data_IF_960533011780
#
_entry.id   IF_960533011780
#
_cell.length_a   1.000
_cell.length_b   1.000
_cell.length_c   1.000
_cell.angle_alpha   90.00
_cell.angle_beta   90.00
_cell.angle_gamma   90.00
#
_symmetry.space_group_name_H-M   'P 1'
#
loop_
_entity.id
_entity.type
_entity.pdbx_description
1 polymer ?
#
# COMPACT_ATOMS: atom_id res chain seq x y z
N UNK A 1 17.93 12.31 15.62
CA UNK A 1 16.58 11.83 15.39
C UNK A 1 15.69 11.57 14.05
N UNK A 2 16.37 12.50 13.09
CA UNK A 2 15.45 11.82 11.69
C UNK A 2 15.89 10.19 11.22
N UNK A 3 17.24 9.96 11.36
CA UNK A 3 17.24 8.50 10.65
C UNK A 3 16.70 7.73 11.60
N UNK A 4 16.67 7.38 12.78
CA UNK A 4 16.08 6.38 13.23
C UNK A 4 14.73 6.57 12.67
N UNK A 5 13.95 7.56 12.42
CA UNK A 5 12.78 7.80 12.09
C UNK A 5 12.26 6.95 10.68
N UNK A 6 13.51 7.48 10.18
CA UNK A 6 13.33 7.17 8.28
C UNK A 6 13.56 5.34 8.15
N UNK A 7 14.63 4.68 9.02
CA UNK A 7 14.62 3.96 9.31
C UNK A 7 13.71 2.76 9.73
N UNK A 8 12.79 3.28 10.86
CA UNK A 8 11.07 3.11 10.96
C UNK A 8 10.25 2.72 10.00
N UNK A 9 9.98 3.87 9.70
CA UNK A 9 9.44 3.80 8.81
C UNK A 9 9.37 3.19 6.72
N UNK A 10 10.39 3.14 7.08
CA UNK A 10 10.98 1.68 5.48
C UNK A 10 10.52 0.69 6.03
N UNK A 11 10.97 -0.02 7.34
CA UNK A 11 10.47 -1.18 7.92
C UNK A 11 9.01 -1.49 7.96
N UNK A 12 8.28 -0.43 8.65
CA UNK A 12 6.97 -0.30 8.27
C UNK A 12 6.30 -0.64 6.87
N UNK A 13 7.10 0.14 5.90
CA UNK A 13 6.28 -0.09 4.81
C UNK A 13 7.08 -1.25 3.90
N UNK A 14 7.64 -1.87 4.43
CA UNK A 14 8.34 -3.00 3.15
C UNK A 14 7.32 -3.90 4.04
N UNK A 15 7.10 -4.50 5.44
CA UNK A 15 5.95 -5.12 6.22
C UNK A 15 4.69 -5.16 5.96
N UNK A 16 4.21 -3.72 5.72
CA UNK A 16 3.00 -3.46 5.28
C UNK A 16 2.71 -3.90 3.54
N UNK A 17 3.85 -3.70 2.70
CA UNK A 17 3.95 -4.38 1.54
C UNK A 17 3.88 -5.37 1.24
N UNK A 18 4.78 -6.68 2.61
CA UNK A 18 4.23 -7.81 2.42
C UNK A 18 2.73 -8.42 2.49
N UNK A 19 2.79 -7.70 3.37
CA UNK A 19 1.39 -7.98 4.04
C UNK A 19 -0.02 -7.36 2.59
N UNK A 20 0.28 -6.70 2.41
CA UNK A 20 -0.63 -5.92 1.26
C UNK A 20 -0.67 -6.88 -0.02
N UNK A 21 0.83 -7.67 -0.60
CA UNK A 21 0.87 -8.11 -1.22
C UNK A 21 0.22 -9.68 -0.95
N UNK A 22 0.37 -10.19 -0.13
CA UNK A 22 -0.41 -11.60 0.35
C UNK A 22 -1.70 -11.49 0.76
N UNK A 23 -2.67 -10.52 1.19
CA UNK A 23 -3.59 -10.24 0.93
C UNK A 23 -4.61 -9.73 0.07
N UNK A 24 -3.62 -9.14 -0.84
CA UNK A 24 -4.13 -8.49 -1.97
C UNK A 24 -4.98 -7.15 -1.55
N UNK A 25 -5.45 -6.56 0.11
CA UNK A 25 -6.11 -5.78 0.14
C UNK A 25 -5.11 -4.10 0.56
N UNK A 26 -4.37 -4.00 -0.40
CA UNK A 26 -3.27 -2.63 -0.79
C UNK A 26 -3.01 -1.76 0.58
N UNK A 27 -2.78 -2.93 1.78
CA UNK A 27 -2.09 -1.94 2.78
C UNK A 27 -2.48 -1.12 3.93
N UNK A 28 -3.42 -0.60 3.13
CA UNK A 28 -4.16 0.64 4.03
C UNK A 28 -4.90 0.51 5.33
N UNK A 29 -5.26 -0.37 5.57
CA UNK A 29 -5.77 -1.22 7.11
C UNK A 29 -4.57 -1.11 7.87
N UNK A 30 -3.22 -1.26 7.49
CA UNK A 30 -1.88 -0.84 8.41
C UNK A 30 -1.78 0.29 8.06
N UNK A 31 -1.44 0.68 6.76
CA UNK A 31 -0.93 2.39 6.74
C UNK A 31 -2.11 3.26 8.06
N UNK A 32 -2.73 3.20 7.56
CA UNK A 32 -3.74 4.68 8.54
C UNK A 32 -3.84 4.19 9.68
N UNK A 33 -4.04 2.98 10.50
CA UNK A 33 -3.52 3.22 11.94
C UNK A 33 -2.12 3.79 12.37
N UNK A 34 -0.81 2.90 11.53
CA UNK A 34 0.20 3.16 11.80
C UNK A 34 0.44 4.57 11.60
N UNK A 35 0.10 4.99 10.73
CA UNK A 35 0.35 6.76 10.41
C UNK A 35 -0.84 8.08 11.94
N UNK A 36 -1.19 7.60 12.31
CA UNK A 36 -2.26 7.71 13.20
C UNK A 36 -1.42 7.42 14.74
N UNK A 37 -1.00 6.35 14.89
CA UNK A 37 -0.01 6.41 15.87
C UNK A 37 1.19 6.55 16.13
N UNK A 38 1.65 6.96 14.99
CA UNK A 38 2.92 8.20 14.36
C UNK A 38 2.86 9.78 14.36
N UNK A 39 1.39 9.75 15.37
CA UNK A 39 0.88 11.58 15.49
C UNK A 39 0.92 12.24 13.96
N UNK A 40 0.57 11.49 12.83
CA UNK A 40 -0.32 12.30 12.06
C UNK A 40 -1.81 13.11 12.16
N UNK A 41 -2.02 13.65 11.49
CA UNK A 41 -3.49 13.79 11.49
C UNK A 41 -4.20 12.85 10.83
N UNK A 42 -5.54 12.95 11.39
CA UNK A 42 -6.17 11.87 10.07
C UNK A 42 -6.35 11.94 8.53
N UNK A 43 -6.45 13.48 8.55
CA UNK A 43 -6.62 13.75 7.09
C UNK A 43 -5.39 13.50 6.13
N UNK A 44 -3.96 13.37 6.94
CA UNK A 44 -2.41 13.18 6.43
C UNK A 44 -2.97 11.52 6.12
N UNK A 45 -2.99 11.00 7.33
CA UNK A 45 -2.85 9.37 7.84
C UNK A 45 -3.69 8.62 6.32
N UNK A 46 -5.28 9.21 6.05
CA UNK A 46 -5.72 8.60 4.75
C UNK A 46 -5.16 9.48 3.36
N UNK A 47 -4.31 10.55 3.46
CA UNK A 47 -3.70 10.88 2.00
C UNK A 47 -2.58 9.75 1.61
N UNK A 48 -1.61 9.55 2.81
CA UNK A 48 -0.17 8.66 2.97
C UNK A 48 -0.84 7.06 2.33
N UNK A 49 -2.34 6.44 2.92
CA UNK A 49 -2.74 5.01 2.45
C UNK A 49 -3.24 5.28 1.10
N UNK A 50 -3.89 6.36 0.64
CA UNK A 50 -4.07 6.21 -0.82
C UNK A 50 -2.84 6.36 -2.04
N UNK A 51 -1.93 7.35 -1.10
CA UNK A 51 -0.97 7.35 -2.67
C UNK A 51 -0.21 5.48 -2.31
N UNK A 52 0.24 5.15 -1.11
CA UNK A 52 1.00 3.94 -1.03
C UNK A 52 -0.39 2.96 -1.96
N UNK A 53 -1.80 2.84 -1.92
CA UNK A 53 -2.69 2.19 -2.45
C UNK A 53 -2.21 2.41 -3.96
N UNK A 54 -2.20 3.45 -4.22
CA UNK A 54 -2.47 3.60 -6.10
C UNK A 54 -1.12 2.95 -6.48
N UNK A 55 0.23 2.99 -5.81
CA UNK A 55 1.18 2.36 -6.06
C UNK A 55 1.17 0.81 -6.15
N UNK A 56 0.92 0.36 -4.82
CA UNK A 56 1.08 -1.26 -5.07
C UNK A 56 -0.17 -1.29 -5.96
N UNK A 57 -1.28 -0.96 -6.11
CA UNK A 57 -2.02 -1.62 -7.31
C UNK A 57 -1.69 -1.28 -8.63
N UNK A 58 -0.99 -0.45 -9.09
CA UNK A 58 -0.39 -0.34 -10.20
C UNK A 58 0.47 -1.44 -10.33
N UNK A 59 1.38 -1.69 -9.87
CA UNK A 59 2.48 -2.59 -9.57
C UNK A 59 2.06 -4.16 -9.59
N UNK A 60 0.91 -4.49 -8.63
CA UNK A 60 0.42 -5.44 -8.52
C UNK A 60 -0.94 -6.09 -9.66
N UNK A 61 -1.28 -4.79 -10.70
CA UNK A 61 -2.25 -5.15 -11.84
C UNK A 61 -0.82 -5.36 -12.92
N UNK A 62 0.38 -4.19 -12.92
CA UNK A 62 1.46 -5.25 -13.83
C UNK A 62 1.82 -6.59 -13.80
N UNK A 63 2.04 -7.04 -12.24
CA UNK A 63 2.50 -8.35 -12.09
C UNK A 63 1.40 -9.37 -12.69
N UNK A 64 0.33 -9.46 -12.57
CA UNK A 64 -0.96 -10.06 -12.69
C UNK A 64 -0.88 -10.44 -13.86
N UNK A 65 -1.41 -8.91 -14.75
CA UNK A 65 -1.39 -8.86 -16.26
C UNK A 65 0.15 -9.48 -16.53
N UNK A 66 0.84 -9.42 -16.27
CA UNK A 66 2.53 -10.12 -17.10
C UNK A 66 2.28 -12.51 -16.75
N UNK A 67 1.16 -12.03 -15.36
CA UNK A 67 1.39 -13.73 -14.89
C UNK A 67 -0.05 -14.21 -15.95
N UNK A 68 -0.82 -13.62 -16.85
CA UNK A 68 -2.12 -13.78 -17.60
C UNK A 68 -3.24 -14.05 -16.09
N UNK A 69 -2.73 -13.56 -15.20
CA UNK A 69 -4.10 -13.92 -14.28
C UNK A 69 -5.00 -12.14 -13.80
N UNK A 70 -4.69 -11.61 -14.92
CA UNK A 70 -5.35 -10.15 -15.07
C UNK A 70 -6.10 -10.39 -16.50
N UNK A 71 -7.02 -10.37 -16.48
CA UNK A 71 -7.66 -10.20 -18.10
C UNK A 71 -8.41 -8.76 -17.59
N UNK A 72 -7.89 -7.95 -18.80
CA UNK A 72 -8.39 -6.51 -18.79
C UNK A 72 -9.69 -6.43 -19.78
N UNK A 73 -9.97 -7.35 -20.30
CA UNK A 73 -10.82 -7.37 -20.91
C UNK A 73 -12.37 -7.60 -20.26
N UNK A 74 -12.19 -8.66 -19.26
CA UNK A 74 -13.27 -8.90 -18.27
C UNK A 74 -13.08 -7.89 -17.44
N UNK A 75 -12.23 -7.05 -16.39
CA UNK A 75 -12.49 -5.60 -15.74
C UNK A 75 -13.47 -4.51 -16.74
N UNK A 76 -13.65 -4.52 -17.78
CA UNK A 76 -13.98 -3.31 -18.35
C UNK A 76 -15.68 -3.41 -18.44
N UNK A 77 -16.06 -4.58 -17.99
CA UNK A 77 -17.84 -4.75 -17.80
C UNK A 77 -18.42 -4.72 -16.31
N UNK A 78 -17.42 -4.62 -15.24
CA UNK A 78 -17.52 -4.73 -13.66
C UNK A 78 -17.79 -3.76 -13.34
#
# INVERSE_FOLDING_TARGET
>A
MEESTAFILALVGLFTGITAGFFGIGGGEIVVPSAIFAHFSYSHAVGISLMQMLFSSVVGSIINYKKGLLDLREGSFA
#
